data_IF_364972287962
#
_entry.id   IF_364972287962
#
_cell.length_a   1.000
_cell.length_b   1.000
_cell.length_c   1.000
_cell.angle_alpha   90.00
_cell.angle_beta   90.00
_cell.angle_gamma   90.00
#
_symmetry.space_group_name_H-M   'P 1'
#
loop_
_entity.id
_entity.type
_entity.pdbx_description
1 polymer ?
#
# COMPACT_ATOMS: atom_id res chain seq x y z
N UNK A 1 -24.74 18.99 3.40
CA UNK A 1 -24.02 18.18 2.70
C UNK A 1 -24.70 17.22 2.32
N UNK A 2 -24.58 16.25 0.86
CA UNK A 2 -25.48 15.63 0.45
C UNK A 2 -24.27 14.67 0.89
N UNK A 3 -25.40 13.46 1.71
CA UNK A 3 -24.75 12.25 1.91
C UNK A 3 -24.11 11.53 1.11
N UNK A 4 -22.94 10.66 0.58
CA UNK A 4 -22.91 9.81 -0.11
C UNK A 4 -22.90 8.33 0.70
N UNK A 5 -23.77 7.94 0.37
CA UNK A 5 -23.76 6.56 1.14
C UNK A 5 -22.89 5.26 -0.01
N UNK A 6 -22.39 4.46 1.10
CA UNK A 6 -21.08 3.34 0.86
C UNK A 6 -22.36 2.13 0.01
N UNK A 7 -23.30 1.77 0.44
CA UNK A 7 -24.56 1.20 -0.43
C UNK A 7 -25.55 1.99 -0.92
N UNK A 8 -26.08 1.48 -1.87
CA UNK A 8 -26.67 1.70 -2.42
C UNK A 8 -28.65 1.35 -2.20
N UNK A 9 -29.46 1.72 -2.12
CA UNK A 9 -30.52 1.92 -1.42
C UNK A 9 -31.44 0.10 -1.94
N UNK A 10 -30.54 -0.06 -2.96
CA UNK A 10 -31.03 -1.42 -3.73
C UNK A 10 -30.17 -2.88 -3.22
N UNK A 11 -29.17 -2.28 -3.16
CA UNK A 11 -28.10 -3.28 -2.55
C UNK A 11 -27.59 -3.64 -1.21
N UNK A 12 -28.19 -2.58 -0.27
CA UNK A 12 -28.42 -2.70 0.91
C UNK A 12 -29.44 -3.06 1.86
N UNK A 13 -30.62 -3.31 0.74
CA UNK A 13 -31.96 -4.07 1.64
C UNK A 13 -31.62 -5.93 0.53
N UNK A 14 -31.11 -5.62 -0.51
CA UNK A 14 -30.69 -7.19 -0.95
C UNK A 14 -29.33 -8.01 0.00
N UNK A 15 -28.79 -7.31 0.47
CA UNK A 15 -27.28 -7.64 1.66
C UNK A 15 -27.89 -7.70 2.68
N UNK A 16 -28.66 -7.01 3.57
CA UNK A 16 -29.40 -7.05 4.51
C UNK A 16 -30.10 -8.32 4.69
N UNK A 17 -30.91 -9.00 3.36
CA UNK A 17 -31.88 -9.40 3.94
C UNK A 17 -30.97 -10.50 3.51
N UNK A 18 -29.55 -11.36 2.98
CA UNK A 18 -29.02 -12.48 3.18
C UNK A 18 -27.73 -12.09 4.16
N UNK A 19 -28.13 -11.64 5.31
CA UNK A 19 -27.79 -11.24 6.58
C UNK A 19 -26.18 -11.13 6.23
N UNK A 20 -25.91 -10.15 5.05
CA UNK A 20 -24.34 -9.80 4.72
C UNK A 20 -24.33 -8.27 5.44
N UNK A 21 -25.17 -7.29 5.54
CA UNK A 21 -25.22 -6.58 6.53
C UNK A 21 -26.22 -6.57 7.65
N UNK A 22 -25.73 -6.43 8.85
CA UNK A 22 -26.52 -5.84 10.14
C UNK A 22 -26.96 -4.49 10.23
N UNK A 23 -28.17 -3.55 10.20
CA UNK A 23 -28.90 -2.77 10.47
C UNK A 23 -27.92 -1.28 10.84
N UNK A 24 -27.92 -0.60 10.51
CA UNK A 24 -26.77 0.50 11.09
C UNK A 24 -27.20 0.83 12.50
N UNK A 25 -25.93 1.19 13.17
CA UNK A 25 -26.14 1.46 14.60
C UNK A 25 -25.16 2.82 14.67
N UNK A 26 -26.27 3.91 14.55
CA UNK A 26 -25.98 5.46 14.49
C UNK A 26 -25.32 5.44 12.76
N UNK A 27 -23.77 6.19 12.60
CA UNK A 27 -23.99 6.36 11.15
C UNK A 27 -22.62 5.02 11.00
N UNK A 28 -22.88 3.99 11.86
CA UNK A 28 -21.42 2.76 11.34
C UNK A 28 -22.40 1.72 10.83
N UNK A 29 -22.33 0.50 10.29
CA UNK A 29 -22.70 -0.96 9.83
C UNK A 29 -21.45 -2.08 10.24
N UNK A 30 -22.39 -2.92 10.73
CA UNK A 30 -21.78 -4.18 10.43
C UNK A 30 -21.69 -5.11 9.07
N UNK A 31 -20.50 -5.05 8.49
CA UNK A 31 -20.17 -5.67 6.94
C UNK A 31 -19.92 -7.02 7.30
N UNK A 32 -19.90 -7.99 6.64
CA UNK A 32 -19.54 -9.38 6.36
C UNK A 32 -18.23 -9.64 5.86
N UNK A 33 -17.49 -10.16 5.95
CA UNK A 33 -15.96 -10.45 5.22
C UNK A 33 -16.11 -10.99 4.16
N UNK A 34 -17.21 -11.44 4.13
CA UNK A 34 -17.49 -11.90 2.06
C UNK A 34 -17.58 -10.56 1.34
N UNK A 35 -18.65 -9.66 2.11
CA UNK A 35 -18.06 -7.97 1.32
C UNK A 35 -17.31 -7.20 1.21
N UNK A 36 -16.24 -7.73 2.52
CA UNK A 36 -14.86 -6.63 2.54
C UNK A 36 -13.74 -7.31 1.82
N UNK A 37 -13.94 -8.88 1.38
CA UNK A 37 -12.89 -9.61 0.92
C UNK A 37 -13.09 -9.60 -0.71
N UNK A 38 -14.89 -10.26 -0.42
CA UNK A 38 -14.91 -10.67 -1.88
C UNK A 38 -13.71 -11.62 -2.62
N UNK A 39 -13.50 -12.26 -2.06
CA UNK A 39 -12.55 -13.64 -2.15
C UNK A 39 -13.86 -14.19 -3.37
N UNK A 40 -13.65 -14.72 -4.92
CA UNK A 40 -14.52 -14.93 -5.29
C UNK A 40 -13.64 -16.69 -5.37
N UNK A 41 -14.27 -17.35 -4.53
CA UNK A 41 -14.05 -18.68 -4.27
C UNK A 41 -14.71 -19.32 -5.30
N UNK A 42 -13.63 -19.84 -6.19
CA UNK A 42 -13.73 -20.69 -6.89
C UNK A 42 -14.30 -21.87 -6.24
N UNK A 43 -15.40 -22.23 -7.21
CA UNK A 43 -16.31 -23.20 -6.72
C UNK A 43 -16.06 -24.65 -6.56
N UNK A 44 -15.05 -25.34 -5.67
CA UNK A 44 -15.40 -26.25 -5.34
C UNK A 44 -16.23 -26.70 -4.56
N UNK A 45 -17.33 -27.29 -5.37
CA UNK A 45 -18.11 -28.21 -4.23
C UNK A 45 -17.50 -29.13 -3.57
N UNK A 46 -17.60 -28.94 -2.21
CA UNK A 46 -17.47 -29.74 -1.09
C UNK A 46 -17.58 -29.12 0.60
N UNK A 47 -19.18 -29.76 0.84
CA UNK A 47 -19.58 -30.08 2.45
C UNK A 47 -19.46 -28.93 3.83
N UNK A 48 -20.36 -28.49 4.32
CA UNK A 48 -20.29 -28.44 5.49
C UNK A 48 -19.23 -27.95 6.25
N UNK A 49 -19.15 -26.84 7.28
CA UNK A 49 -19.42 -26.89 8.66
C UNK A 49 -19.18 -24.96 9.07
N UNK A 50 -20.01 -24.67 9.72
CA UNK A 50 -20.11 -23.29 10.57
C UNK A 50 -18.76 -22.20 10.72
N UNK A 51 -18.50 -21.98 9.53
CA UNK A 51 -17.55 -20.66 9.93
C UNK A 51 -18.64 -19.23 10.09
N UNK A 52 -17.91 -19.05 11.49
CA UNK A 52 -18.62 -17.99 12.11
C UNK A 52 -18.41 -16.96 11.00
N UNK A 53 -19.05 -15.92 10.14
CA UNK A 53 -19.44 -15.02 9.42
C UNK A 53 -18.52 -13.63 9.92
N UNK A 54 -17.01 -13.58 9.88
CA UNK A 54 -16.81 -12.04 10.52
C UNK A 54 -17.44 -11.26 10.40
N UNK A 55 -17.67 -9.62 11.05
CA UNK A 55 -17.65 -8.81 10.22
C UNK A 55 -17.18 -7.76 10.88
N UNK A 56 -17.00 -6.87 9.85
CA UNK A 56 -16.13 -5.77 10.06
C UNK A 56 -16.84 -3.95 10.36
N UNK A 57 -16.61 -3.75 10.95
CA UNK A 57 -17.66 -2.00 10.96
C UNK A 57 -16.88 -1.27 10.37
N UNK A 58 -17.68 -0.30 9.13
CA UNK A 58 -17.29 0.69 8.19
C UNK A 58 -17.84 1.54 8.71
N UNK A 59 -17.89 2.99 8.06
CA UNK A 59 -19.06 3.91 8.07
C UNK A 59 -20.26 3.58 7.32
N UNK A 60 -21.29 4.43 7.83
CA UNK A 60 -22.42 3.77 6.68
C UNK A 60 -22.24 5.17 4.97
N UNK A 61 -21.55 5.96 5.10
CA UNK A 61 -20.99 7.15 4.17
C UNK A 61 -19.80 6.98 4.03
N UNK A 62 -19.47 7.41 2.61
CA UNK A 62 -17.82 7.28 2.02
C UNK A 62 -17.17 9.00 2.84
N UNK A 63 -17.85 9.62 2.78
CA UNK A 63 -17.18 11.42 3.71
C UNK A 63 -18.54 11.66 4.48
N UNK A 64 -17.47 11.14 6.37
CA UNK A 64 -18.06 11.19 7.06
C UNK A 64 -17.08 11.56 8.61
N UNK A 65 -17.10 11.91 9.23
CA UNK A 65 -16.68 11.90 10.72
C UNK A 65 -16.05 10.56 11.06
N UNK A 66 -17.06 9.82 10.88
CA UNK A 66 -16.58 8.16 11.54
C UNK A 66 -15.95 7.18 10.11
N UNK A 67 -15.83 8.16 8.76
CA UNK A 67 -14.49 7.85 8.21
C UNK A 67 -13.41 8.44 8.94
N UNK A 68 -13.12 9.35 8.72
CA UNK A 68 -11.67 9.68 9.66
C UNK A 68 -11.64 8.87 10.57
N UNK A 69 -12.71 7.89 11.64
CA UNK A 69 -11.97 7.42 12.64
C UNK A 69 -11.69 5.84 11.89
N UNK A 70 -12.35 5.70 10.90
CA UNK A 70 -12.05 4.35 10.51
C UNK A 70 -11.14 4.28 9.77
N UNK A 71 -10.14 5.45 9.09
CA UNK A 71 -8.91 5.59 8.57
C UNK A 71 -7.81 5.41 9.81
N UNK A 72 -8.03 5.83 10.58
CA UNK A 72 -7.41 5.73 11.94
C UNK A 72 -7.07 6.94 12.57
N UNK A 73 -7.98 7.76 12.84
CA UNK A 73 -7.89 9.09 13.85
C UNK A 73 -8.69 8.87 15.07
N UNK A 74 -8.24 9.26 16.15
CA UNK A 74 -8.81 9.36 17.41
C UNK A 74 -10.41 10.14 17.25
N UNK A 75 -11.63 9.96 17.89
CA UNK A 75 -12.60 10.24 17.78
C UNK A 75 -12.08 11.86 17.98
N UNK A 76 -11.68 12.68 18.84
CA UNK A 76 -11.23 14.18 18.70
C UNK A 76 -10.88 14.63 17.56
N UNK A 77 -9.58 14.44 16.70
CA UNK A 77 -9.17 14.53 15.25
C UNK A 77 -9.94 14.48 14.52
N UNK A 78 -10.75 12.99 14.51
CA UNK A 78 -11.79 13.00 13.48
C UNK A 78 -13.06 14.03 13.11
N UNK A 79 -13.46 14.30 14.96
CA UNK A 79 -14.51 15.61 14.79
C UNK A 79 -13.82 17.03 14.35
N UNK A 80 -12.82 17.17 14.70
CA UNK A 80 -11.51 18.16 14.44
C UNK A 80 -11.98 18.35 12.53
N UNK A 81 -11.43 17.20 11.89
CA UNK A 81 -11.11 17.17 10.44
C UNK A 81 -12.44 17.32 10.13
N UNK A 82 -13.26 16.59 10.36
CA UNK A 82 -14.93 16.82 10.18
C UNK A 82 -15.39 18.34 10.21
N UNK A 83 -15.34 18.81 11.19
CA UNK A 83 -15.93 20.36 11.25
C UNK A 83 -14.95 21.52 9.65
N UNK A 84 -13.98 20.99 10.32
CA UNK A 84 -13.11 21.34 9.10
C UNK A 84 -13.35 21.31 7.29
N UNK A 85 -13.66 20.14 7.14
CA UNK A 85 -14.51 19.62 5.70
C UNK A 85 -15.50 20.57 5.30
N UNK A 86 -16.43 20.43 6.15
CA UNK A 86 -17.62 21.14 6.19
C UNK A 86 -17.56 22.45 5.65
N UNK A 87 -16.10 23.27 6.67
CA UNK A 87 -16.34 25.10 6.18
C UNK A 87 -15.66 24.90 4.85
N UNK A 88 -14.32 23.46 4.27
CA UNK A 88 -14.20 23.77 3.32
C UNK A 88 -15.44 23.16 1.97
N UNK A 89 -16.38 22.68 2.34
CA UNK A 89 -17.45 22.57 1.32
C UNK A 89 -18.42 23.63 1.24
N UNK A 90 -18.81 24.64 2.42
CA UNK A 90 -19.02 25.91 2.64
C UNK A 90 -18.73 26.80 1.89
N UNK A 91 -17.18 27.34 1.87
CA UNK A 91 -16.52 27.47 0.70
C UNK A 91 -16.43 27.92 -0.47
N UNK A 92 -16.30 26.21 -0.73
CA UNK A 92 -16.30 25.63 -2.08
C UNK A 92 -17.58 26.41 -3.09
N UNK A 93 -18.97 26.44 -2.80
CA UNK A 93 -20.25 26.63 -2.88
C UNK A 93 -20.81 28.02 -3.21
N UNK A 94 -19.62 29.20 -2.71
CA UNK A 94 -19.64 30.31 -2.65
C UNK A 94 -19.48 30.82 -4.45
N UNK A 95 -20.10 31.14 -4.97
CA UNK A 95 -19.79 31.26 -6.24
C UNK A 95 -19.13 32.63 -6.79
N UNK A 96 -18.58 33.51 -5.87
CA UNK A 96 -18.15 34.65 -5.95
C UNK A 96 -16.48 34.93 -6.16
N UNK A 97 -15.69 33.21 -5.68
CA UNK A 97 -14.59 33.05 -5.69
C UNK A 97 -14.09 32.30 -7.18
N UNK A 98 -13.24 33.09 -8.01
CA UNK A 98 -12.43 32.57 -8.82
C UNK A 98 -11.18 32.01 -8.71
N UNK A 99 -11.07 31.42 -7.22
CA UNK A 99 -10.27 30.36 -7.17
C UNK A 99 -10.86 29.35 -6.12
N UNK A 100 -11.47 28.06 -6.21
CA UNK A 100 -11.59 27.62 -5.15
C UNK A 100 -10.85 26.06 -5.56
N UNK A 101 -9.66 25.89 -4.85
CA UNK A 101 -8.83 24.96 -4.97
C UNK A 101 -9.77 23.52 -3.92
N UNK A 102 -9.74 23.06 -5.13
CA UNK A 102 -10.78 21.15 -4.65
C UNK A 102 -9.58 20.45 -3.84
N UNK A 103 -9.99 20.12 -2.23
CA UNK A 103 -9.51 19.65 -1.55
C UNK A 103 -10.33 18.37 -1.80
N UNK A 104 -9.67 17.35 -2.17
CA UNK A 104 -9.86 15.79 -2.04
C UNK A 104 -10.60 15.29 -0.32
N UNK A 105 -11.35 14.90 -0.20
CA UNK A 105 -11.58 14.00 1.39
C UNK A 105 -10.69 13.40 1.99
N UNK A 106 -9.47 12.49 1.02
CA UNK A 106 -8.46 11.88 1.64
C UNK A 106 -7.35 13.16 1.90
N UNK A 107 -7.52 13.75 1.37
CA UNK A 107 -6.22 14.84 1.23
C UNK A 107 -6.20 15.80 2.26
N UNK A 108 -7.11 15.75 2.69
CA UNK A 108 -7.56 16.85 4.50
C UNK A 108 -7.11 15.62 5.41
N UNK A 109 -7.10 14.15 5.14
CA UNK A 109 -6.99 13.52 5.85
C UNK A 109 -5.70 13.11 6.43
N UNK A 110 -4.52 12.35 4.63
CA UNK A 110 -3.12 12.84 5.01
C UNK A 110 -2.63 14.11 5.40
N UNK A 111 -3.38 14.75 4.45
CA UNK A 111 -2.57 16.59 4.75
C UNK A 111 -2.25 16.81 6.47
N UNK A 112 -2.87 16.19 7.53
CA UNK A 112 -3.55 16.42 8.68
C UNK A 112 -2.12 15.24 9.23
N UNK A 113 -1.35 15.35 8.61
CA UNK A 113 -0.16 14.14 9.37
C UNK A 113 0.90 15.17 9.10
N UNK A 114 1.57 14.91 10.14
CA UNK A 114 3.06 16.06 9.69
C UNK A 114 4.21 15.61 8.50
N UNK A 115 4.30 16.89 7.51
CA UNK A 115 5.52 16.20 7.03
C UNK A 115 6.69 16.45 7.33
N UNK A 116 7.37 15.52 7.93
CA UNK A 116 8.76 15.39 8.21
C UNK A 116 8.50 15.91 9.84
N UNK A 117 8.18 15.38 10.61
CA UNK A 117 8.09 16.13 11.77
C UNK A 117 8.94 15.27 13.19
N UNK A 118 9.77 15.98 13.45
CA UNK A 118 10.87 15.39 14.84
C UNK A 118 10.26 14.10 15.57
N UNK A 119 10.25 13.28 15.08
CA UNK A 119 10.30 11.54 15.50
C UNK A 119 11.84 11.34 15.93
N UNK A 120 12.09 11.53 17.27
CA UNK A 120 12.91 11.49 18.34
C UNK A 120 13.62 10.67 18.36
N UNK A 121 13.02 9.35 18.30
CA UNK A 121 13.30 7.72 17.92
C UNK A 121 12.56 6.98 17.82
N UNK A 122 13.24 5.82 17.50
CA UNK A 122 12.02 4.72 17.60
C UNK A 122 10.62 4.24 19.15
N UNK A 123 11.65 4.62 20.01
CA UNK A 123 10.75 4.88 21.20
C UNK A 123 9.52 5.20 21.72
N UNK A 124 9.58 6.83 20.43
CA UNK A 124 8.73 7.38 21.28
C UNK A 124 7.37 7.49 19.72
N UNK A 125 7.47 6.56 18.48
CA UNK A 125 6.62 6.61 17.50
C UNK A 125 4.79 6.59 18.06
N UNK A 126 4.66 5.90 18.96
CA UNK A 126 3.64 5.82 19.66
C UNK A 126 3.00 7.15 20.34
N UNK A 127 3.97 7.88 20.96
CA UNK A 127 3.56 9.12 21.08
C UNK A 127 3.33 9.90 20.72
N UNK A 128 4.46 10.00 18.97
CA UNK A 128 3.79 11.09 18.30
C UNK A 128 2.97 10.71 17.22
N UNK A 129 2.69 9.72 17.27
CA UNK A 129 1.12 9.26 16.28
C UNK A 129 0.29 9.54 17.43
N UNK A 130 0.22 9.99 18.73
CA UNK A 130 -1.38 10.11 19.31
C UNK A 130 -0.69 11.42 19.71
N UNK A 131 0.08 12.00 19.45
CA UNK A 131 0.42 13.96 19.45
C UNK A 131 -0.29 14.02 18.27
N UNK A 132 -0.04 13.18 17.35
CA UNK A 132 -1.09 13.62 15.36
C UNK A 132 -2.28 14.00 16.15
N UNK A 133 -2.97 12.74 16.56
CA UNK A 133 -4.25 12.52 16.84
C UNK A 133 -4.86 11.11 16.43
N UNK A 134 -3.88 9.94 15.87
CA UNK A 134 -3.95 8.81 15.83
C UNK A 134 -4.41 8.04 16.46
N UNK A 135 -5.95 7.42 16.23
CA UNK A 135 -6.74 6.28 17.11
C UNK A 135 -5.32 5.39 17.70
N UNK A 136 -5.46 4.72 19.56
CA UNK A 136 -4.93 3.74 19.50
C UNK A 136 -4.81 2.60 18.92
N UNK A 137 -5.87 2.24 18.41
CA UNK A 137 -6.03 0.84 17.37
C UNK A 137 -5.19 1.06 16.68
N UNK A 138 -5.00 1.83 16.06
CA UNK A 138 -3.77 1.92 14.37
C UNK A 138 -2.62 1.73 15.17
N UNK A 139 -2.25 3.02 16.02
CA UNK A 139 -1.07 2.86 16.70
C UNK A 139 -0.42 1.20 17.27
N UNK A 140 -1.55 0.82 18.27
CA UNK A 140 -1.06 -0.57 18.40
C UNK A 140 -0.98 -1.81 16.93
N UNK A 141 -1.75 -1.68 16.22
CA UNK A 141 -1.34 -2.44 14.54
C UNK A 141 0.02 -1.72 14.04
N UNK A 142 0.24 -1.00 14.01
CA UNK A 142 1.62 -0.23 13.07
C UNK A 142 2.92 -0.75 14.48
N UNK A 143 3.00 -0.35 15.72
CA UNK A 143 3.79 -0.82 16.71
C UNK A 143 4.02 -2.41 16.73
N UNK A 144 3.26 -3.48 16.28
CA UNK A 144 3.29 -4.76 16.33
C UNK A 144 5.00 -5.23 16.57
N UNK A 145 5.15 -5.51 17.83
CA UNK A 145 6.32 -6.08 17.35
C UNK A 145 6.33 -7.41 16.72
N UNK A 146 5.54 -8.14 16.79
CA UNK A 146 5.61 -9.03 15.45
C UNK A 146 5.90 -8.98 14.07
N UNK A 147 6.35 -7.58 13.72
CA UNK A 147 6.37 -7.20 12.36
C UNK A 147 7.19 -5.62 12.53
N UNK A 148 8.48 -5.88 13.27
CA UNK A 148 9.17 -4.87 13.80
C UNK A 148 10.30 -5.02 12.62
N UNK A 149 10.24 -6.10 11.71
CA UNK A 149 11.41 -6.29 10.44
C UNK A 149 11.05 -5.45 9.68
N UNK A 150 9.84 -5.49 9.23
CA UNK A 150 8.82 -4.55 8.18
C UNK A 150 8.81 -2.94 8.31
N UNK A 151 8.36 -3.18 9.99
CA UNK A 151 7.98 -1.51 10.58
C UNK A 151 9.17 -0.81 10.41
N UNK A 152 10.33 -1.27 10.38
CA UNK A 152 11.65 -0.28 10.49
C UNK A 152 11.84 0.08 9.31
N UNK A 153 11.22 -0.68 7.50
CA UNK A 153 11.64 -0.31 6.60
C UNK A 153 10.77 1.23 6.45
N UNK A 154 10.39 1.76 6.77
CA UNK A 154 9.56 2.99 6.11
C UNK A 154 9.36 3.68 8.03
N UNK A 155 9.03 5.19 7.67
CA UNK A 155 8.58 6.21 8.90
C UNK A 155 7.43 5.64 9.83
N UNK A 156 6.92 6.00 10.83
CA UNK A 156 5.56 6.17 11.43
C UNK A 156 4.83 6.87 10.31
N UNK A 157 5.01 8.28 9.81
CA UNK A 157 4.32 8.79 9.09
C UNK A 157 4.05 8.34 7.88
N UNK A 158 5.09 7.67 7.42
CA UNK A 158 4.55 6.66 6.42
C UNK A 158 3.59 5.32 5.84
N UNK A 159 3.91 4.81 7.49
CA UNK A 159 3.13 3.48 7.75
C UNK A 159 1.38 3.79 8.12
N UNK A 160 1.37 5.40 8.92
CA UNK A 160 0.10 6.44 9.20
C UNK A 160 -0.39 6.69 7.45
N UNK A 161 0.14 6.94 6.66
CA UNK A 161 -0.40 7.74 5.52
C UNK A 161 -0.60 6.35 4.74
N UNK A 162 -0.19 5.43 4.54
CA UNK A 162 -0.05 4.18 3.43
C UNK A 162 -1.61 3.17 4.04
N UNK A 163 -1.41 3.33 5.50
CA UNK A 163 -2.31 2.44 6.29
C UNK A 163 -4.05 3.61 6.15
N UNK A 164 -4.07 4.67 5.85
CA UNK A 164 -4.97 5.83 5.84
C UNK A 164 -5.73 5.11 4.00
N UNK A 165 -4.81 5.54 3.52
CA UNK A 165 -4.93 4.99 2.01
C UNK A 165 -5.50 3.74 1.54
N UNK A 166 -4.84 2.60 2.08
CA UNK A 166 -5.47 1.28 2.00
C UNK A 166 -6.93 1.28 2.83
N UNK A 167 -7.14 1.65 3.79
CA UNK A 167 -8.32 1.48 4.26
C UNK A 167 -9.29 2.54 3.25
N UNK A 168 -9.43 3.16 3.02
CA UNK A 168 -10.04 4.49 1.84
C UNK A 168 -10.25 3.86 0.81
N UNK A 169 -9.29 3.14 0.44
CA UNK A 169 -9.60 2.27 -0.74
C UNK A 169 -10.39 1.36 -1.06
N UNK A 170 -10.38 0.70 0.36
CA UNK A 170 -11.23 -0.27 0.90
C UNK A 170 -12.71 0.02 0.84
N UNK A 171 -13.11 1.57 1.57
CA UNK A 171 -14.48 1.85 1.09
C UNK A 171 -14.52 2.46 -0.01
N UNK A 172 -14.26 2.52 -0.90
CA UNK A 172 -14.50 3.26 -2.36
C UNK A 172 -14.57 1.77 -3.16
N UNK A 173 -13.72 0.79 -3.33
CA UNK A 173 -13.86 -0.35 -3.51
C UNK A 173 -15.68 -0.91 -3.40
N UNK A 174 -15.89 -1.07 -1.93
CA UNK A 174 -17.15 -1.66 -1.23
C UNK A 174 -18.28 -0.74 -1.87
N UNK A 175 -17.71 0.48 -2.38
CA UNK A 175 -19.27 1.26 -3.06
C UNK A 175 -19.10 1.60 -4.32
N UNK A 176 -18.27 1.40 -5.37
CA UNK A 176 -18.19 0.67 -6.40
C UNK A 176 -18.90 -0.30 -6.66
N UNK A 177 -18.07 -1.76 -5.65
CA UNK A 177 -18.91 -2.75 -5.82
C UNK A 177 -20.55 -2.80 -5.79
N UNK A 178 -21.24 -1.85 -4.64
CA UNK A 178 -22.64 -1.80 -4.42
C UNK A 178 -23.39 -1.26 -5.44
N UNK A 179 -22.61 -0.32 -6.25
CA UNK A 179 -23.15 0.94 -7.19
C UNK A 179 -23.28 -0.53 -8.30
N UNK A 180 -22.11 -1.70 -8.54
CA UNK A 180 -22.05 -2.24 -9.90
C UNK A 180 -23.36 -3.43 -9.80
N UNK A 181 -23.92 -3.98 -8.20
CA UNK A 181 -24.48 -4.65 -7.79
C UNK A 181 -25.89 -4.65 -8.39
N UNK A 182 -26.27 -3.35 -7.64
CA UNK A 182 -27.26 -2.57 -8.11
C UNK A 182 -27.86 -2.25 -9.25
N UNK A 183 -26.75 -1.80 -10.29
CA UNK A 183 -26.77 -1.85 -12.10
C UNK A 183 -26.75 -3.78 -12.59
N UNK A 184 -27.11 -4.55 -11.44
CA UNK A 184 -26.74 -5.98 -12.06
C UNK A 184 -25.53 -6.19 -12.79
N UNK A 185 -24.35 -5.46 -12.53
CA UNK A 185 -22.78 -5.63 -13.22
C UNK A 185 -22.54 -6.59 -12.34
N UNK A 186 -22.05 -7.63 -12.33
CA UNK A 186 -21.35 -8.68 -12.05
C UNK A 186 -20.08 -7.91 -11.92
N UNK A 187 -18.79 -7.85 -10.68
CA UNK A 187 -18.01 -7.11 -11.05
C UNK A 187 -16.73 -7.88 -11.74
N UNK A 188 -15.86 -7.80 -12.59
CA UNK A 188 -15.34 -8.23 -13.25
C UNK A 188 -14.50 -9.22 -12.32
N UNK A 189 -14.76 -11.08 -12.80
CA UNK A 189 -14.37 -11.83 -12.33
C UNK A 189 -13.08 -11.48 -12.32
N UNK A 190 -12.08 -12.19 -11.30
CA UNK A 190 -10.26 -12.40 -11.58
C UNK A 190 -10.26 -13.77 -12.52
N UNK A 191 -10.31 -13.45 -13.68
CA UNK A 191 -9.67 -14.46 -14.65
C UNK A 191 -7.94 -14.86 -14.24
N UNK A 192 -7.84 -15.65 -14.23
CA UNK A 192 -6.39 -16.43 -14.52
C UNK A 192 -6.06 -16.33 -15.50
N UNK A 193 -4.95 -15.32 -16.01
CA UNK A 193 -4.38 -14.91 -17.16
C UNK A 193 -3.72 -16.42 -17.57
N UNK A 194 -3.82 -16.95 -18.38
CA UNK A 194 -2.91 -18.08 -18.90
C UNK A 194 -2.46 -17.63 -20.09
N UNK A 195 -1.64 -16.72 -20.30
CA UNK A 195 -0.64 -15.67 -21.61
C UNK A 195 -0.10 -17.46 -22.07
N UNK A 196 0.13 -17.22 -23.38
CA UNK A 196 1.55 -18.26 -24.01
C UNK A 196 2.07 -17.23 -24.21
N UNK A 197 3.53 -17.61 -23.51
CA UNK A 197 4.86 -16.46 -23.81
C UNK A 197 5.15 -17.03 -24.84
N UNK A 198 6.15 -16.17 -25.80
CA UNK A 198 6.93 -16.71 -27.00
C UNK A 198 8.22 -17.40 -26.27
N UNK A 199 9.01 -18.40 -27.37
CA UNK A 199 9.72 -18.69 -27.10
C UNK A 199 11.08 -17.85 -26.79
N UNK A 200 11.65 -18.09 -25.63
CA UNK A 200 13.26 -17.33 -25.17
C UNK A 200 14.39 -18.94 -25.93
N UNK A 201 15.01 -18.39 -26.44
CA UNK A 201 16.40 -19.21 -26.67
C UNK A 201 17.24 -19.55 -25.42
N UNK A 202 16.89 -18.85 -24.20
CA UNK A 202 17.81 -18.49 -22.70
C UNK A 202 16.92 -19.59 -22.04
N UNK A 203 17.13 -20.84 -21.27
CA UNK A 203 16.32 -21.44 -20.74
C UNK A 203 15.88 -20.62 -19.37
N UNK A 204 14.54 -20.38 -18.62
CA UNK A 204 14.41 -20.57 -17.67
C UNK A 204 13.37 -18.91 -17.28
N UNK A 205 12.80 -19.08 -16.27
CA UNK A 205 12.12 -17.65 -15.64
C UNK A 205 12.55 -17.27 -14.62
N UNK A 206 12.65 -16.53 -14.44
CA UNK A 206 13.10 -15.63 -13.03
C UNK A 206 11.40 -15.45 -12.37
N UNK A 207 11.44 -15.43 -11.29
CA UNK A 207 10.01 -14.89 -10.16
C UNK A 207 10.59 -14.30 -9.14
N UNK A 208 9.44 -12.82 -9.11
CA UNK A 208 9.94 -12.15 -7.95
C UNK A 208 8.69 -12.12 -7.56
N UNK A 209 7.99 -11.18 -6.18
CA UNK A 209 7.56 -11.29 -5.53
C UNK A 209 7.36 -9.73 -4.87
N UNK A 210 5.61 -9.20 -4.86
CA UNK A 210 5.55 -7.91 -3.90
C UNK A 210 3.75 -8.30 -3.10
N UNK A 211 3.99 -7.72 -2.18
CA UNK A 211 3.04 -7.79 -1.24
C UNK A 211 2.35 -6.65 -1.48
N UNK A 212 0.89 -6.10 -1.24
CA UNK A 212 0.06 -5.27 -1.94
C UNK A 212 -1.71 -5.75 -1.63
N UNK A 213 -2.01 -4.34 -1.35
CA UNK A 213 -3.59 -4.04 -1.46
C UNK A 213 -3.97 -4.91 -2.54
N UNK A 214 -4.78 -5.54 -2.59
CA UNK A 214 -6.21 -5.53 -3.69
C UNK A 214 -6.48 -4.62 -4.34
N UNK A 215 -6.95 -3.70 -3.67
CA UNK A 215 -7.76 -2.36 -4.11
C UNK A 215 -7.04 -1.26 -4.73
N UNK A 216 -5.01 -1.33 -4.63
CA UNK A 216 -3.94 -0.47 -5.07
C UNK A 216 -3.80 -1.36 -6.79
N UNK A 217 -4.69 -2.49 -7.03
CA UNK A 217 -4.62 -3.12 -8.30
C UNK A 217 -4.54 -2.73 -9.39
N UNK A 218 -4.23 -2.02 -9.88
CA UNK A 218 -4.87 -1.63 -11.68
C UNK A 218 -4.81 -2.75 -12.64
N UNK A 219 -5.66 -2.67 -13.08
CA UNK A 219 -6.04 -3.77 -14.34
C UNK A 219 -6.65 -2.75 -15.51
N UNK A 220 -6.08 -3.67 -16.44
CA UNK A 220 -6.55 -2.98 -18.01
C UNK A 220 -8.28 -3.80 -18.16
N UNK A 221 -8.61 -3.07 -19.07
CA UNK A 221 -10.35 -3.94 -19.75
C UNK A 221 -10.22 -5.10 -19.81
N UNK A 222 -9.00 -6.10 -20.50
CA UNK A 222 -8.93 -7.52 -20.04
C UNK A 222 -8.67 -8.08 -18.87
N UNK A 223 -8.57 -7.74 -17.51
CA UNK A 223 -8.21 -7.88 -16.27
C UNK A 223 -6.68 -7.99 -16.16
N UNK A 224 -5.96 -8.08 -16.60
CA UNK A 224 -4.36 -7.45 -16.86
C UNK A 224 -3.93 -6.88 -15.93
N UNK A 225 -3.31 -7.19 -14.78
CA UNK A 225 -2.54 -6.48 -13.52
C UNK A 225 -1.60 -5.30 -14.27
N UNK A 226 -1.44 -4.03 -14.00
CA UNK A 226 -0.95 -3.09 -14.59
C UNK A 226 0.69 -2.41 -13.57
N UNK A 227 1.90 -2.53 -14.24
CA UNK A 227 2.73 -2.31 -13.55
C UNK A 227 2.68 -0.94 -12.81
N UNK A 228 1.61 0.39 -13.32
CA UNK A 228 1.95 1.57 -12.45
C UNK A 228 0.63 1.51 -10.82
N UNK A 229 -0.05 0.63 -11.04
CA UNK A 229 -0.46 -0.21 -9.66
C UNK A 229 0.58 -0.82 -8.52
N UNK A 230 1.95 -1.08 -8.82
CA UNK A 230 3.19 -1.58 -8.00
C UNK A 230 3.93 -0.54 -8.37
N UNK A 231 4.16 0.70 -8.49
CA UNK A 231 4.88 1.90 -7.49
C UNK A 231 5.00 1.97 -6.37
N UNK A 232 6.44 1.98 -5.98
CA UNK A 232 6.79 2.71 -4.64
C UNK A 232 7.26 3.88 -5.02
N UNK A 233 6.98 4.74 -3.61
CA UNK A 233 6.98 6.01 -3.09
C UNK A 233 7.98 6.54 -2.87
N UNK A 234 9.09 7.79 -2.88
CA UNK A 234 10.26 8.37 -2.74
C UNK A 234 9.91 8.96 -1.26
N UNK A 235 10.82 8.79 -0.25
CA UNK A 235 12.40 8.36 -0.04
C UNK A 235 12.24 6.78 -0.08
N UNK A 236 12.94 6.54 -0.67
CA UNK A 236 13.46 4.87 -0.68
C UNK A 236 14.66 4.29 -0.64
N UNK A 237 14.68 3.25 -0.46
CA UNK A 237 16.30 2.90 -0.37
C UNK A 237 17.34 3.37 -1.69
N UNK A 238 16.89 3.73 -2.70
CA UNK A 238 17.59 4.04 -3.86
C UNK A 238 17.19 5.42 -4.66
N UNK A 239 16.24 6.32 -4.21
CA UNK A 239 15.86 7.33 -4.42
C UNK A 239 15.22 8.37 -3.03
N UNK A 240 15.51 9.29 -2.95
CA UNK A 240 15.07 10.13 -2.23
C UNK A 240 14.09 11.06 -2.37
N UNK A 241 14.15 11.24 -3.35
CA UNK A 241 12.89 12.47 -4.00
C UNK A 241 12.71 12.22 -5.67
N UNK A 242 11.27 11.63 -5.92
CA UNK A 242 10.80 11.46 -7.29
C UNK A 242 11.58 10.54 -8.10
N UNK A 243 10.87 10.20 -9.17
CA UNK A 243 11.15 9.42 -10.02
C UNK A 243 10.40 7.43 -9.37
N UNK A 244 9.72 7.35 -10.50
CA UNK A 244 9.11 5.68 -10.18
C UNK A 244 10.00 4.71 -9.77
N UNK A 245 9.65 3.85 -9.07
CA UNK A 245 10.56 2.63 -9.11
C UNK A 245 9.62 0.97 -8.40
N UNK A 246 9.95 0.45 -8.96
CA UNK A 246 9.22 -1.45 -9.27
C UNK A 246 10.24 -1.79 -8.20
N UNK A 247 9.98 -2.28 -6.92
CA UNK A 247 10.26 -2.92 -5.89
C UNK A 247 10.22 -4.45 -5.87
N UNK A 248 10.95 -5.34 -5.92
CA UNK A 248 10.09 -6.81 -5.83
C UNK A 248 11.54 -7.15 -4.81
N UNK A 249 11.00 -8.99 -4.45
CA UNK A 249 12.16 -9.66 -4.00
C UNK A 249 11.67 -10.81 -4.14
N UNK A 250 13.26 -11.44 -4.73
CA UNK A 250 13.10 -13.52 -4.74
C UNK A 250 12.33 -14.05 -3.56
N UNK A 251 12.30 -13.75 -2.49
CA UNK A 251 12.34 -14.54 -1.52
C UNK A 251 10.54 -14.47 -1.33
N UNK A 252 9.56 -15.76 -1.27
CA UNK A 252 8.75 -15.46 -0.85
C UNK A 252 8.56 -14.79 0.51
N UNK A 253 9.37 -15.53 1.32
CA UNK A 253 8.69 -15.42 3.12
C UNK A 253 9.25 -13.71 3.07
N UNK A 254 9.77 -13.06 2.13
CA UNK A 254 9.83 -11.70 2.28
C UNK A 254 8.66 -11.03 1.90
N UNK A 255 7.94 -11.47 0.71
CA UNK A 255 6.64 -11.31 0.22
C UNK A 255 5.33 -11.63 1.54
N UNK A 256 5.28 -12.25 1.83
CA UNK A 256 4.85 -12.85 3.36
C UNK A 256 4.56 -12.30 4.44
N UNK A 257 5.68 -11.84 4.71
CA UNK A 257 6.09 -10.72 5.53
C UNK A 257 5.30 -9.48 5.60
N UNK A 258 5.65 -9.23 3.91
CA UNK A 258 5.06 -7.64 4.27
C UNK A 258 3.34 -7.52 4.12
N UNK A 259 2.99 -8.88 3.64
CA UNK A 259 1.71 -8.88 3.54
C UNK A 259 0.71 -9.36 4.65
N UNK A 260 1.75 -9.98 5.50
CA UNK A 260 1.19 -9.86 7.03
C UNK A 260 0.81 -9.30 7.81
N UNK A 261 2.08 -8.22 7.63
CA UNK A 261 2.43 -6.12 7.96
C UNK A 261 0.73 -5.62 7.57
N UNK A 262 0.49 -5.58 6.30
CA UNK A 262 -0.70 -5.04 5.81
C UNK A 262 -1.84 -5.62 6.27
N UNK A 263 -2.15 -7.07 6.74
CA UNK A 263 -3.04 -7.87 7.05
C UNK A 263 -3.45 -7.08 8.78
N UNK A 264 -2.25 -6.77 9.55
CA UNK A 264 -2.47 -6.44 10.84
C UNK A 264 -3.14 -4.94 10.51
N UNK A 265 -2.86 -4.01 9.86
CA UNK A 265 -2.79 -2.47 9.66
C UNK A 265 -3.98 -2.20 9.36
N UNK A 266 -3.94 -2.96 8.37
CA UNK A 266 -5.73 -3.29 7.64
C UNK A 266 -6.47 -4.57 7.46
N UNK A 267 -6.86 -4.83 8.51
CA UNK A 267 -7.80 -6.60 8.68
C UNK A 267 -9.03 -6.17 7.50
N UNK A 268 -9.35 -5.62 7.22
CA UNK A 268 -10.81 -5.34 6.43
C UNK A 268 -9.88 -4.95 5.01
N UNK A 269 -8.87 -4.78 4.78
CA UNK A 269 -8.27 -4.64 3.14
C UNK A 269 -7.47 -6.06 2.88
N UNK A 270 -8.57 -6.60 1.53
CA UNK A 270 -7.92 -7.76 1.25
C UNK A 270 -6.30 -7.63 0.86
N UNK A 271 -4.91 -8.00 1.69
CA UNK A 271 -3.80 -8.42 1.16
C UNK A 271 -3.39 -9.67 0.21
N UNK A 272 -2.72 -9.51 -0.99
CA UNK A 272 -2.61 -10.09 -1.87
C UNK A 272 -0.62 -10.21 -1.89
N UNK A 273 -0.37 -11.57 -2.74
CA UNK A 273 1.16 -11.44 -3.01
C UNK A 273 0.91 -10.88 -4.57
N UNK A 274 1.56 -9.70 -5.65
CA UNK A 274 2.05 -10.55 -6.78
C UNK A 274 3.06 -10.78 -7.25
N UNK A 275 3.15 -12.29 -8.64
CA UNK A 275 3.71 -12.95 -8.92
C UNK A 275 4.26 -11.84 -10.42
N UNK A 276 5.66 -11.87 -10.24
CA UNK A 276 5.88 -11.37 -11.54
C UNK A 276 7.34 -12.33 -12.41
N UNK A 277 6.92 -12.54 -13.42
CA UNK A 277 7.54 -13.73 -13.87
C UNK A 277 8.14 -13.43 -15.43
N UNK A 278 9.25 -13.48 -15.03
CA UNK A 278 10.43 -12.50 -16.13
C UNK A 278 11.24 -13.88 -17.25
N UNK A 279 11.37 -13.43 -18.19
CA UNK A 279 12.32 -14.37 -18.99
C UNK A 279 14.08 -13.51 -18.58
N UNK A 280 14.58 -15.05 -18.26
CA UNK A 280 16.18 -15.01 -17.59
C UNK A 280 16.86 -13.93 -18.66
N UNK A 281 16.34 -14.60 -19.81
CA UNK A 281 17.04 -13.34 -20.84
C UNK A 281 16.87 -11.82 -21.07
N UNK A 282 15.84 -11.12 -20.23
CA UNK A 282 15.47 -10.05 -19.96
C UNK A 282 16.14 -9.71 -19.15
N UNK A 283 16.78 -10.19 -18.05
CA UNK A 283 17.19 -9.62 -16.84
C UNK A 283 18.82 -9.93 -17.19
N UNK A 284 19.35 -10.90 -17.66
CA UNK A 284 20.67 -10.52 -18.14
C UNK A 284 20.49 -9.35 -19.62
N UNK A 285 19.64 -9.08 -20.35
CA UNK A 285 20.09 -7.87 -21.38
C UNK A 285 19.54 -6.94 -20.58
N UNK A 286 19.32 -6.67 -18.79
CA UNK A 286 19.27 -5.57 -18.21
C UNK A 286 20.81 -5.85 -17.47
N UNK A 287 21.67 -5.23 -17.55
CA UNK A 287 22.61 -5.57 -17.17
C UNK A 287 22.69 -5.34 -15.45
N UNK A 288 22.51 -6.27 -14.69
CA UNK A 288 21.96 -6.07 -13.65
C UNK A 288 23.48 -5.61 -12.24
N UNK A 289 22.90 -4.33 -11.82
CA UNK A 289 23.88 -3.55 -10.43
C UNK A 289 23.91 -4.44 -9.52
N UNK A 290 24.24 -5.57 -9.07
CA UNK A 290 24.52 -6.11 -7.66
C UNK A 290 25.29 -4.91 -6.89
N UNK A 291 24.46 -4.18 -6.06
CA UNK A 291 24.89 -3.35 -5.37
C UNK A 291 24.85 -4.23 -3.70
N UNK A 292 25.86 -4.84 -3.36
CA UNK A 292 26.21 -5.47 -2.12
C UNK A 292 26.17 -4.70 -0.72
N UNK A 293 26.24 -4.89 -0.02
CA UNK A 293 26.28 -4.34 1.58
C UNK A 293 27.71 -4.20 1.69
N UNK A 294 27.88 -2.78 1.87
CA UNK A 294 29.44 -2.17 1.34
C UNK A 294 29.52 -0.56 1.24
N UNK A 295 30.45 0.16 1.16
CA UNK A 295 30.63 1.40 1.64
C UNK A 295 29.55 1.89 0.28
N UNK A 296 29.85 1.23 -1.13
CA UNK A 296 28.61 1.95 -1.88
C UNK A 296 27.05 2.16 -1.37
N UNK A 297 26.92 0.78 -1.48
CA UNK A 297 25.34 0.75 -0.97
C UNK A 297 24.73 1.82 0.52
N UNK A 298 26.00 2.06 1.78
CA UNK A 298 25.66 2.73 2.73
C UNK A 298 25.90 4.29 2.40
N UNK A 299 26.47 4.62 1.49
CA UNK A 299 26.24 6.07 0.97
C UNK A 299 25.06 6.48 -0.16
N UNK A 300 24.82 4.93 -0.61
CA UNK A 300 23.07 5.33 -1.54
C UNK A 300 22.07 5.38 -0.65
N UNK A 301 22.10 4.44 0.27
CA UNK A 301 20.89 4.44 1.22
C UNK A 301 20.75 5.45 1.90
N UNK A 302 22.04 5.99 2.76
CA UNK A 302 22.39 7.34 3.69
C UNK A 302 21.90 8.69 2.96
N UNK A 303 22.35 8.99 1.74
CA UNK A 303 21.66 9.82 0.41
C UNK A 303 20.05 9.90 0.17
N UNK A 304 19.89 8.97 -0.16
CA UNK A 304 18.70 8.78 -0.51
C UNK A 304 17.52 8.48 1.16
N UNK A 305 17.82 7.68 1.75
CA UNK A 305 16.95 8.24 2.98
C UNK A 305 17.04 9.74 3.47
N UNK A 306 18.07 9.99 3.62
CA UNK A 306 18.17 11.75 3.61
C UNK A 306 17.27 12.77 2.98
N UNK A 307 16.72 12.04 1.74
CA UNK A 307 16.12 13.24 0.75
C UNK A 307 17.26 13.68 -0.03
N UNK A 308 18.25 13.02 -0.24
CA UNK A 308 19.32 14.03 -1.17
C UNK A 308 19.34 13.60 -2.41
N UNK A 309 19.11 13.81 -3.71
CA UNK A 309 19.62 13.86 -5.05
C UNK A 309 20.89 12.64 -5.17
N UNK A 310 20.76 11.62 -5.77
CA UNK A 310 22.08 10.85 -5.96
C UNK A 310 22.92 11.85 -6.80
N UNK A 311 23.84 12.02 -6.50
CA UNK A 311 24.68 12.96 -7.31
C UNK A 311 26.40 13.07 -7.14
N UNK A 312 27.05 13.42 -8.33
CA UNK A 312 28.54 13.00 -8.36
C UNK A 312 28.96 11.77 -8.79
N UNK A 313 29.47 11.39 -7.95
CA UNK A 313 29.72 9.21 -8.16
C UNK A 313 28.96 8.71 -8.25
N UNK A 314 27.50 8.96 -7.60
CA UNK A 314 26.19 8.05 -7.03
C UNK A 314 25.19 8.50 -8.25
N UNK A 315 25.55 9.25 -8.84
CA UNK A 315 24.46 10.04 -9.83
C UNK A 315 24.01 8.51 -10.67
N UNK A 316 24.95 7.98 -11.55
CA UNK A 316 24.81 6.89 -12.47
C UNK A 316 23.95 5.73 -11.70
N UNK A 317 24.02 5.72 -10.41
CA UNK A 317 22.80 4.85 -9.98
C UNK A 317 20.95 5.05 -10.45
N UNK A 318 21.11 6.34 -10.81
CA UNK A 318 19.43 6.47 -11.21
C UNK A 318 19.65 5.77 -13.19
N UNK A 319 20.70 5.57 -13.51
CA UNK A 319 20.40 5.30 -14.98
C UNK A 319 20.36 3.61 -14.95
N UNK A 320 21.08 3.01 -13.84
CA UNK A 320 20.68 1.61 -14.33
C UNK A 320 19.19 1.26 -14.19
N UNK A 321 19.31 0.05 -15.29
CA UNK A 321 17.55 -0.69 -15.44
C UNK A 321 17.28 -1.18 -14.08
N UNK A 322 17.98 -1.82 -13.46
CA UNK A 322 18.03 -3.17 -12.67
C UNK A 322 19.00 -2.98 -11.25
N UNK A 323 18.37 -2.60 -9.92
CA UNK A 323 19.44 -2.70 -8.98
C UNK A 323 19.10 -3.81 -8.15
N UNK A 324 20.26 -4.60 -7.72
CA UNK A 324 19.94 -6.14 -6.62
C UNK A 324 20.70 -5.51 -5.37
N UNK A 325 20.11 -5.82 -4.45
CA UNK A 325 20.48 -4.84 -3.28
C UNK A 325 19.69 -5.36 -2.27
N UNK A 326 20.22 -5.67 -0.87
CA UNK A 326 19.56 -5.83 0.23
C UNK A 326 18.37 -4.76 0.62
N UNK A 327 17.70 -4.87 0.87
CA UNK A 327 16.51 -4.19 2.24
C UNK A 327 17.25 -3.81 3.13
N UNK A 328 16.81 -2.60 3.04
CA UNK A 328 17.07 -1.76 4.41
C UNK A 328 16.60 -1.68 5.50
N UNK A 329 16.98 -1.51 6.56
CA UNK A 329 16.25 -1.61 8.57
C UNK A 329 16.73 -0.95 8.79
N UNK A 330 15.95 -0.04 9.73
CA UNK A 330 15.87 1.28 10.36
C UNK A 330 15.27 2.26 9.38
N UNK A 331 14.30 3.22 9.44
CA UNK A 331 13.86 4.06 9.16
C UNK A 331 14.35 5.36 8.68
N UNK A 332 13.77 5.51 7.86
CA UNK A 332 14.09 6.89 7.13
C UNK A 332 15.24 7.84 7.86
N UNK A 333 14.62 8.82 8.60
CA UNK A 333 15.61 9.11 10.02
C UNK A 333 16.41 8.76 10.76
N UNK A 334 16.27 7.29 11.35
CA UNK A 334 17.50 7.07 11.92
C UNK A 334 18.34 7.12 10.76
N UNK A 335 18.51 6.51 9.87
CA UNK A 335 19.47 6.88 8.76
C UNK A 335 19.81 7.90 8.60
N UNK A 336 18.94 9.24 8.32
CA UNK A 336 19.43 10.51 7.86
C UNK A 336 19.59 11.11 8.94
N UNK A 337 20.10 10.63 10.81
CA UNK A 337 20.03 11.22 11.50
C UNK A 337 22.00 10.82 11.75
N UNK A 338 22.17 9.90 11.09
CA UNK A 338 23.63 9.37 11.07
C UNK A 338 24.69 10.50 10.67
N UNK A 339 25.84 11.04 11.15
CA UNK A 339 26.35 11.94 10.88
C UNK A 339 26.78 11.63 9.95
N UNK A 340 26.86 10.11 8.94
CA UNK A 340 28.23 9.57 8.14
C UNK A 340 27.50 8.05 7.84
N UNK A 341 27.44 8.06 6.62
CA UNK A 341 27.39 6.84 6.37
C UNK A 341 27.84 5.72 6.99
N UNK A 342 29.51 5.70 7.05
CA UNK A 342 30.36 4.93 7.93
C UNK A 342 29.39 4.39 9.25
N UNK A 343 28.50 4.89 9.48
CA UNK A 343 27.66 4.32 10.92
C UNK A 343 26.68 3.50 10.70
N UNK A 344 26.48 3.49 9.08
CA UNK A 344 25.64 2.21 9.00
C UNK A 344 26.21 1.30 9.21
N UNK A 345 25.83 -0.20 9.57
CA UNK A 345 25.95 -1.38 9.53
C UNK A 345 24.60 -2.41 8.88
N UNK A 346 25.31 -3.64 9.69
CA UNK A 346 24.80 -4.72 8.96
C UNK A 346 23.27 -4.46 9.86
N UNK A 347 23.07 -4.36 11.17
CA UNK A 347 21.67 -3.83 11.44
C UNK A 347 20.76 -3.07 10.92
N UNK A 348 21.66 -2.09 9.85
CA UNK A 348 20.50 -1.95 9.54
C UNK A 348 19.70 -2.23 7.81
N UNK A 349 20.06 -3.99 7.99
CA UNK A 349 19.45 -4.84 6.93
C UNK A 349 18.76 -5.68 7.37
N UNK A 350 17.54 -5.64 6.50
CA UNK A 350 16.65 -5.93 6.83
C UNK A 350 16.97 -7.93 6.53
N UNK A 351 16.75 -8.72 7.80
CA UNK A 351 17.01 -10.27 7.58
C UNK A 351 16.07 -11.20 7.94
N UNK A 352 15.62 -12.01 7.15
CA UNK A 352 14.30 -13.06 7.41
C UNK A 352 15.29 -14.80 7.64
N UNK A 353 15.19 -14.84 9.16
CA UNK A 353 15.91 -15.92 9.50
C UNK A 353 17.75 -15.78 9.56
N UNK A 354 18.29 -16.41 9.25
CA UNK A 354 19.96 -16.13 8.94
C UNK A 354 20.34 -15.88 7.89
N UNK A 355 19.28 -15.14 7.01
CA UNK A 355 19.61 -14.55 5.56
C UNK A 355 19.25 -12.93 5.30
N UNK A 356 19.95 -11.91 4.82
CA UNK A 356 20.03 -11.06 3.86
C UNK A 356 18.91 -10.62 2.99
N UNK A 357 17.95 -10.06 3.34
CA UNK A 357 16.55 -9.84 2.58
C UNK A 357 16.86 -9.00 1.34
N UNK A 358 17.09 -9.91 -0.15
CA UNK A 358 17.08 -9.11 -1.23
C UNK A 358 15.92 -8.47 -1.78
N UNK A 359 16.24 -7.05 -2.23
CA UNK A 359 15.24 -6.59 -3.22
C UNK A 359 15.42 -5.94 -4.70
N UNK A 360 14.83 -6.63 -5.80
CA UNK A 360 15.00 -6.39 -7.05
C UNK A 360 14.39 -4.35 -7.38
N UNK A 361 14.66 -3.86 -7.79
CA UNK A 361 14.48 -2.54 -7.74
C UNK A 361 14.54 -1.74 -9.64
N UNK A 362 13.73 -1.59 -9.94
CA UNK A 362 13.69 -1.79 -11.39
C UNK A 362 13.43 -0.38 -11.62
N UNK A 363 13.99 0.70 -12.34
CA UNK A 363 13.88 1.95 -12.79
C UNK A 363 14.07 2.25 -14.00
N UNK A 364 13.75 3.15 -14.41
CA UNK A 364 13.66 4.27 -15.80
C UNK A 364 12.82 3.64 -16.37
N UNK A 365 12.48 4.73 -17.16
CA UNK A 365 11.29 3.96 -18.57
C UNK A 365 10.75 3.73 -19.44
N UNK A 366 12.28 3.11 -19.93
CA UNK A 366 12.65 1.97 -20.86
C UNK A 366 12.32 0.83 -20.65
N UNK A 367 12.99 0.49 -19.16
CA UNK A 367 12.73 -0.56 -18.09
C UNK A 367 11.18 -1.19 -18.30
N UNK A 368 10.43 -0.12 -17.72
CA UNK A 368 9.25 -0.26 -17.04
C UNK A 368 8.27 -0.76 -18.33
N UNK A 369 8.58 0.24 -19.73
CA UNK A 369 7.56 -0.68 -20.98
C UNK A 369 8.20 -1.93 -21.19
N UNK A 370 9.27 -2.30 -21.34
CA UNK A 370 9.91 -3.36 -21.14
C UNK A 370 9.07 -4.53 -20.82
N UNK A 371 9.18 -4.21 -19.14
CA UNK A 371 8.23 -5.09 -17.96
C UNK A 371 6.94 -5.33 -18.29
N UNK A 372 5.87 -3.83 -18.68
CA UNK A 372 5.10 -4.22 -18.91
C UNK A 372 4.57 -5.11 -19.82
N UNK A 373 5.41 -5.43 -20.81
CA UNK A 373 5.32 -6.17 -22.42
C UNK A 373 5.95 -7.33 -21.85
N UNK A 374 6.88 -7.95 -21.40
CA UNK A 374 7.27 -9.16 -21.11
C UNK A 374 6.90 -9.53 -19.83
N UNK A 375 7.09 -8.93 -18.62
CA UNK A 375 6.69 -9.53 -17.08
C UNK A 375 5.05 -10.22 -17.55
N UNK A 376 4.77 -11.15 -16.79
CA UNK A 376 3.90 -11.93 -16.51
C UNK A 376 3.62 -11.68 -15.08
N UNK A 377 2.40 -10.97 -14.58
CA UNK A 377 2.16 -10.22 -13.28
C UNK A 377 1.08 -11.39 -13.08
N UNK A 378 0.75 -12.02 -12.03
CA UNK A 378 -0.13 -12.79 -10.98
C UNK A 378 -0.50 -12.46 -9.83
N UNK A 379 -1.34 -12.83 -9.42
CA UNK A 379 -1.83 -12.93 -7.57
C UNK A 379 -1.60 -14.31 -7.28
N UNK A 380 -0.87 -14.96 -6.32
CA UNK A 380 -0.56 -16.03 -5.56
C UNK A 380 -1.56 -16.31 -4.15
#
# INVERSE_FOLDING_TARGET
MASNPIFTAADDAILTERKHLKPATGRRRYVSSSVMNSEITSSSSGSDDSSETSFFIIPNFLHSEETFEYLGWGPQKAAELWSRWGSIQESANDKDKDTVFEVEFLDLALGSIPNDVVEDSEDDWAIHMQDWGVGSQLINAIMDHEFSDVRQTESASYWVRDTMEIRYATLERVKEDSEARAEGITPPSIGIATSISRPSNVPGKQILFKAITKNRLLRNEGGKIRMPGLESNSPSDLRGVGGTLFYFTREFEVAKRYKGYIMRRAEDAPAVIVCLTLPNAFIEGLPPYILEFGDLWKRVLHASRSRYILSGDLGYIHRLPLVITPISHSHNRAISRLESWQQISIHNVMHIGENIAIQYVFQGSGTMLELERLGELEVV
#
